data_IF_809152109752
#
_entry.id   IF_809152109752
#
_cell.length_a   1.000
_cell.length_b   1.000
_cell.length_c   1.000
_cell.angle_alpha   90.00
_cell.angle_beta   90.00
_cell.angle_gamma   90.00
#
_symmetry.space_group_name_H-M   'P 1'
#
loop_
_entity.id
_entity.type
_entity.pdbx_description
1 polymer ?
#
# COMPACT_ATOMS: atom_id res chain seq x y z
N UNK A 1 2.17 1.74 26.69
CA UNK A 1 2.21 2.76 26.16
C UNK A 1 1.75 2.33 24.39
N UNK A 2 0.67 2.24 24.18
CA UNK A 2 0.34 2.06 22.40
C UNK A 2 0.74 2.87 21.52
N UNK A 3 1.66 2.23 20.75
CA UNK A 3 2.54 2.91 19.64
C UNK A 3 1.97 3.21 18.35
N UNK A 4 0.64 4.61 18.81
CA UNK A 4 0.49 5.13 17.66
C UNK A 4 1.04 5.38 16.56
N UNK A 5 1.69 5.82 16.59
CA UNK A 5 2.92 5.87 15.53
C UNK A 5 2.73 4.89 14.39
N UNK A 6 2.58 3.17 15.71
CA UNK A 6 3.29 1.93 14.64
C UNK A 6 1.45 2.01 13.75
N UNK A 7 0.32 2.00 14.64
CA UNK A 7 -1.01 2.14 14.63
C UNK A 7 -1.53 2.96 13.21
N UNK A 8 -0.52 4.12 13.46
CA UNK A 8 -0.87 5.02 11.97
C UNK A 8 -0.41 4.39 10.92
N UNK A 9 0.84 4.12 10.85
CA UNK A 9 1.40 3.80 9.88
C UNK A 9 0.83 1.87 9.14
N UNK A 10 0.78 1.44 9.98
CA UNK A 10 -0.11 0.08 9.41
C UNK A 10 -1.31 0.50 8.69
N UNK A 11 -2.17 1.35 9.36
CA UNK A 11 -3.46 1.80 8.61
C UNK A 11 -2.90 2.58 7.36
N UNK A 12 -1.80 3.44 7.17
CA UNK A 12 -1.38 3.72 5.81
C UNK A 12 -1.04 2.77 5.09
N UNK A 13 -0.09 1.52 5.13
CA UNK A 13 -0.14 0.54 4.39
C UNK A 13 -0.96 -0.38 4.03
N UNK A 14 -2.10 -0.75 4.91
CA UNK A 14 -3.38 -0.95 4.19
C UNK A 14 -4.41 -0.08 3.40
N UNK A 15 -3.86 0.99 3.81
CA UNK A 15 -4.67 1.85 2.72
C UNK A 15 -4.23 1.93 1.10
N UNK A 16 -2.83 1.71 1.04
CA UNK A 16 -2.22 1.86 -0.27
C UNK A 16 -2.37 0.35 -0.43
N UNK A 17 -2.22 -0.93 0.41
CA UNK A 17 -2.14 -2.36 -0.27
C UNK A 17 -3.75 -2.24 -1.17
N UNK A 18 -4.87 -1.63 -0.18
CA UNK A 18 -6.25 -1.66 -0.71
C UNK A 18 -6.37 -1.03 -2.17
N UNK A 19 -5.75 0.33 -2.17
CA UNK A 19 -6.06 1.01 -3.58
C UNK A 19 -4.87 0.05 -4.73
N UNK A 20 -3.98 -0.45 -4.68
CA UNK A 20 -3.12 -1.37 -5.74
C UNK A 20 -4.39 -2.76 -5.84
N UNK A 21 -4.91 -3.29 -4.33
CA UNK A 21 -5.62 -4.60 -5.10
C UNK A 21 -7.16 -3.81 -5.63
N UNK A 22 -7.57 -2.74 -5.67
CA UNK A 22 -8.78 -2.07 -5.98
C UNK A 22 -7.93 -1.71 -7.77
N UNK A 23 -7.12 -1.53 -8.28
CA UNK A 23 -6.98 -1.17 -9.15
C UNK A 23 -6.62 -2.25 -10.16
N UNK A 24 -6.48 -3.45 -9.60
CA UNK A 24 -5.88 -5.04 -10.41
C UNK A 24 -5.25 -4.90 -10.99
N UNK A 25 -3.44 -3.90 -10.67
CA UNK A 25 -2.57 -4.20 -10.85
C UNK A 25 -1.63 -5.51 -9.71
N UNK A 26 -2.49 -5.61 -8.51
CA UNK A 26 -1.80 -6.82 -7.65
C UNK A 26 -2.49 -7.32 -7.36
N UNK A 27 -2.80 -8.87 -6.81
CA UNK A 27 -3.79 -9.55 -6.25
C UNK A 27 -3.44 -9.68 -4.60
N UNK A 28 -4.26 -9.66 -3.83
CA UNK A 28 -4.32 -10.02 -2.29
C UNK A 28 -3.48 -10.73 -2.03
N UNK A 29 -3.30 -11.87 -3.01
CA UNK A 29 -2.53 -13.20 -2.27
C UNK A 29 -1.36 -12.63 -2.19
N UNK A 30 -0.97 -11.72 -2.84
CA UNK A 30 0.66 -11.43 -3.80
C UNK A 30 1.02 -10.77 -2.08
N UNK A 31 1.80 -12.46 -1.46
CA UNK A 31 2.46 -11.38 -0.37
C UNK A 31 3.86 -10.77 -0.27
N UNK A 32 4.41 -10.66 -1.69
CA UNK A 32 5.40 -9.50 -1.30
C UNK A 32 4.79 -7.90 -1.23
N UNK A 33 3.50 -7.90 -1.22
CA UNK A 33 2.82 -6.67 -0.79
C UNK A 33 2.95 -6.62 0.45
N UNK A 34 2.80 -7.74 1.35
CA UNK A 34 3.13 -7.35 2.87
C UNK A 34 4.28 -7.46 3.53
N UNK A 35 5.54 -7.60 2.64
CA UNK A 35 6.98 -7.16 2.94
C UNK A 35 7.25 -5.66 2.46
N UNK A 36 6.10 -5.13 1.58
CA UNK A 36 6.93 -3.56 0.92
C UNK A 36 6.75 -2.59 2.57
N UNK A 37 7.46 -1.44 2.33
CA UNK A 37 7.89 -0.58 3.11
C UNK A 37 6.64 0.49 2.77
N UNK A 38 6.23 1.35 3.70
CA UNK A 38 4.97 2.62 3.53
C UNK A 38 5.08 3.19 2.51
N UNK A 39 6.39 3.50 1.97
CA UNK A 39 7.03 4.59 1.04
C UNK A 39 7.36 3.58 -0.27
N UNK A 40 7.62 2.40 -0.27
CA UNK A 40 7.37 1.45 -1.43
C UNK A 40 6.22 1.63 -2.13
N UNK A 41 4.94 0.99 -1.01
CA UNK A 41 3.34 1.11 -1.65
C UNK A 41 2.97 2.66 -1.98
N UNK A 42 3.20 3.72 -1.52
CA UNK A 42 2.93 5.17 -2.12
C UNK A 42 4.04 5.20 -3.17
N UNK A 43 5.17 4.47 -3.70
CA UNK A 43 5.71 5.01 -4.92
C UNK A 43 4.87 3.83 -5.91
N UNK A 44 4.08 2.75 -5.22
CA UNK A 44 3.36 1.81 -6.90
C UNK A 44 2.54 3.07 -6.96
N UNK A 45 1.16 3.32 -5.59
CA UNK A 45 0.28 3.73 -5.93
C UNK A 45 0.51 5.18 -6.82
N UNK A 46 1.97 5.81 -6.50
CA UNK A 46 1.59 7.21 -7.04
C UNK A 46 2.18 6.94 -8.72
N UNK A 47 2.89 5.80 -9.29
CA UNK A 47 3.00 5.68 -10.80
C UNK A 47 1.93 5.17 -11.00
N UNK A 48 0.32 4.05 -10.34
CA UNK A 48 -0.74 3.99 -10.79
C UNK A 48 -1.41 5.60 -11.65
N UNK A 49 -1.42 5.83 -10.46
CA UNK A 49 -1.71 7.58 -10.57
C UNK A 49 -1.68 7.90 -12.19
N UNK A 50 0.08 7.61 -12.15
CA UNK A 50 0.58 8.01 -13.50
C UNK A 50 -0.13 8.06 -14.95
N UNK A 51 0.12 6.44 -14.33
CA UNK A 51 -0.65 5.50 -15.86
C UNK A 51 -1.72 5.30 -15.82
N UNK A 52 -3.20 5.86 -14.99
CA UNK A 52 -4.41 6.31 -15.00
C UNK A 52 -4.57 6.86 -16.63
N UNK A 53 -5.90 6.87 -17.72
CA UNK A 53 -5.97 7.43 -18.67
C UNK A 53 -6.46 8.95 -18.38
#
# INVERSE_FOLDING_TARGET
MKNHLRDAVEAMKEHYIKRLIHSGVVQSTDEALQTLTLTQLEALVKRLDKTGP
#
